data_IF_497115109308
#
_entry.id   IF_497115109308
#
_cell.length_a   1.000
_cell.length_b   1.000
_cell.length_c   1.000
_cell.angle_alpha   90.00
_cell.angle_beta   90.00
_cell.angle_gamma   90.00
#
_symmetry.space_group_name_H-M   'P 1'
#
loop_
_entity.id
_entity.type
_entity.pdbx_description
1 polymer ?
#
# COMPACT_ATOMS: atom_id res chain seq x y z
N UNK A 1 10.71 20.88 -26.41
CA UNK A 1 10.97 19.41 -26.28
C UNK A 1 10.31 19.02 -24.78
N UNK A 2 9.63 17.91 -24.81
CA UNK A 2 8.66 16.92 -23.87
C UNK A 2 9.36 17.10 -23.00
N UNK A 3 8.90 17.29 -21.71
CA UNK A 3 9.53 17.35 -20.39
C UNK A 3 10.07 15.82 -19.90
N UNK A 4 9.04 14.85 -20.48
CA UNK A 4 9.17 13.30 -20.02
C UNK A 4 9.77 12.55 -20.67
N UNK A 5 10.14 13.15 -22.62
CA UNK A 5 11.04 12.78 -23.27
C UNK A 5 9.99 11.70 -24.45
N UNK A 6 8.95 12.20 -24.57
CA UNK A 6 8.19 11.32 -25.15
C UNK A 6 8.25 11.86 -27.21
N UNK A 7 7.90 10.70 -27.96
CA UNK A 7 8.57 11.49 -29.29
C UNK A 7 7.27 10.91 -30.38
N UNK A 8 6.22 10.17 -29.98
CA UNK A 8 5.11 9.98 -30.99
C UNK A 8 3.96 10.79 -31.12
N UNK A 9 3.14 10.73 -31.77
CA UNK A 9 2.24 11.55 -32.64
C UNK A 9 1.52 12.09 -31.26
N UNK A 10 1.39 11.44 -30.31
CA UNK A 10 0.85 11.23 -28.59
C UNK A 10 1.39 12.53 -27.84
N UNK A 11 2.34 12.91 -28.19
CA UNK A 11 3.51 13.41 -27.12
C UNK A 11 2.77 14.51 -26.63
N UNK A 12 2.23 15.75 -27.11
CA UNK A 12 1.51 16.50 -26.41
C UNK A 12 0.58 16.41 -25.28
N UNK A 13 -0.42 15.65 -26.05
CA UNK A 13 -1.49 14.93 -25.18
C UNK A 13 -0.59 14.29 -23.73
N UNK A 14 -0.15 13.20 -23.84
CA UNK A 14 0.62 12.46 -23.28
C UNK A 14 1.12 13.63 -22.26
N UNK A 15 2.44 14.43 -22.34
CA UNK A 15 2.75 15.57 -21.73
C UNK A 15 1.22 16.74 -20.67
N UNK A 16 0.03 17.19 -22.01
CA UNK A 16 -0.65 17.46 -20.81
C UNK A 16 -1.35 16.74 -20.10
N UNK A 17 -1.71 15.15 -20.21
CA UNK A 17 -2.00 14.50 -19.71
C UNK A 17 -1.73 13.95 -18.12
N UNK A 18 -0.05 14.29 -17.88
CA UNK A 18 1.07 13.85 -16.90
C UNK A 18 1.08 15.33 -16.21
N UNK A 19 0.74 16.66 -16.48
CA UNK A 19 0.18 17.77 -16.02
C UNK A 19 -0.62 17.65 -15.58
N UNK A 20 -2.02 17.21 -15.91
CA UNK A 20 -3.27 17.16 -15.49
C UNK A 20 -3.28 16.62 -13.94
N UNK A 21 -2.64 14.83 -14.66
CA UNK A 21 -2.70 14.24 -12.97
C UNK A 21 -1.64 14.30 -11.91
N UNK A 22 -0.78 15.62 -12.07
CA UNK A 22 0.35 15.92 -11.23
C UNK A 22 -0.21 16.77 -10.24
N UNK A 23 -0.81 18.13 -11.20
CA UNK A 23 -1.95 19.00 -10.11
C UNK A 23 -3.24 18.32 -9.61
N UNK A 24 -3.32 17.46 -9.89
CA UNK A 24 -4.87 16.62 -8.93
C UNK A 24 -4.01 15.63 -8.09
N UNK A 25 -2.38 15.93 -7.79
CA UNK A 25 -2.13 14.81 -6.74
C UNK A 25 -2.53 13.97 -7.22
N UNK A 26 -1.98 13.05 -8.04
CA UNK A 26 -1.97 11.39 -8.90
C UNK A 26 -0.65 11.57 -9.66
N UNK A 27 0.22 11.82 -8.62
CA UNK A 27 2.20 11.62 -9.20
C UNK A 27 2.50 10.32 -9.02
N UNK A 28 3.23 9.64 -10.39
CA UNK A 28 3.32 7.89 -10.22
C UNK A 28 4.45 7.50 -11.31
N UNK A 29 5.28 7.14 -11.12
CA UNK A 29 6.44 7.08 -11.26
C UNK A 29 5.73 6.19 -12.28
N UNK A 30 4.88 4.89 -11.83
CA UNK A 30 4.60 3.60 -13.13
C UNK A 30 4.40 4.17 -13.91
N UNK A 31 2.79 4.97 -13.91
CA UNK A 31 2.28 5.71 -15.37
C UNK A 31 2.91 6.37 -16.08
N UNK A 32 3.86 7.13 -15.50
CA UNK A 32 5.18 7.24 -17.05
C UNK A 32 6.02 6.72 -17.44
N UNK A 33 5.92 5.61 -16.67
CA UNK A 33 6.66 4.27 -17.06
C UNK A 33 6.21 3.93 -18.27
N UNK A 34 4.88 3.54 -17.71
CA UNK A 34 3.86 2.65 -18.95
C UNK A 34 3.21 3.92 -19.84
N UNK A 35 3.47 4.90 -20.21
CA UNK A 35 3.10 5.55 -20.84
C UNK A 35 4.31 5.79 -22.01
N UNK A 36 5.62 6.00 -21.51
CA UNK A 36 6.93 6.08 -22.13
C UNK A 36 6.57 4.76 -23.21
N UNK A 37 6.37 3.28 -22.35
CA UNK A 37 6.06 2.58 -22.98
C UNK A 37 5.13 2.76 -24.35
N UNK A 38 4.30 3.06 -24.11
CA UNK A 38 2.64 3.30 -25.48
C UNK A 38 3.17 4.19 -26.31
N UNK A 39 4.48 5.33 -25.87
CA UNK A 39 4.32 6.28 -26.56
C UNK A 39 5.85 5.79 -27.57
N UNK A 40 6.59 4.96 -27.43
CA UNK A 40 7.33 3.86 -28.25
C UNK A 40 6.62 2.76 -29.00
N UNK A 41 5.49 2.60 -28.40
CA UNK A 41 4.78 1.44 -29.20
C UNK A 41 4.31 2.51 -30.60
N UNK A 42 3.69 3.62 -30.24
CA UNK A 42 2.81 4.79 -31.21
C UNK A 42 4.14 5.19 -32.25
N UNK A 43 5.22 5.57 -31.58
CA UNK A 43 6.65 5.77 -32.75
C UNK A 43 6.75 4.33 -33.62
N UNK A 44 7.01 3.34 -33.25
CA UNK A 44 7.54 2.08 -33.61
C UNK A 44 6.76 1.77 -34.59
N UNK A 45 5.54 1.54 -34.57
CA UNK A 45 4.18 1.29 -35.29
C UNK A 45 3.34 2.22 -36.46
N UNK A 46 4.20 3.35 -36.17
CA UNK A 46 3.66 4.77 -36.78
C UNK A 46 2.02 5.16 -36.56
N UNK A 47 2.17 4.98 -35.31
CA UNK A 47 0.31 5.17 -34.90
C UNK A 47 0.41 7.03 -34.60
N UNK A 48 -0.99 6.91 -35.29
CA UNK A 48 -1.30 8.72 -34.65
C UNK A 48 -2.55 8.57 -34.47
N UNK A 49 -3.45 7.90 -34.83
CA UNK A 49 -5.02 7.65 -33.83
C UNK A 49 -4.89 7.17 -32.87
N UNK A 50 -5.77 7.60 -31.90
CA UNK A 50 -5.88 7.23 -30.25
C UNK A 50 -6.85 6.12 -30.79
N UNK A 51 -7.65 4.96 -31.21
CA UNK A 51 -8.23 4.13 -31.54
C UNK A 51 -8.06 2.69 -31.22
N UNK A 52 -9.09 2.23 -31.75
CA UNK A 52 -8.98 0.35 -30.73
C UNK A 52 -7.87 0.31 -30.99
N UNK A 53 -7.72 -0.41 -32.36
CA UNK A 53 -6.62 -0.93 -32.59
C UNK A 53 -5.01 -0.40 -32.43
N UNK A 54 -5.12 0.77 -32.37
CA UNK A 54 -3.68 0.99 -31.38
C UNK A 54 -3.80 0.87 -30.23
N UNK A 55 -5.12 1.01 -29.54
CA UNK A 55 -4.73 0.58 -27.90
C UNK A 55 -4.29 -0.11 -27.57
N UNK A 56 -5.82 -1.71 -28.47
CA UNK A 56 -5.62 -2.95 -28.12
C UNK A 56 -4.22 -3.24 -28.50
N UNK A 57 -3.84 -3.03 -29.60
CA UNK A 57 -2.85 -3.37 -29.94
C UNK A 57 -1.38 -3.36 -29.09
N UNK A 58 -1.24 -2.20 -28.31
CA UNK A 58 -0.45 -1.69 -27.53
C UNK A 58 -0.50 -2.90 -25.96
N UNK A 59 -1.85 -3.01 -25.80
CA UNK A 59 -2.30 -3.98 -24.66
C UNK A 59 -1.76 -5.08 -25.41
N UNK A 60 -1.99 -5.97 -26.50
CA UNK A 60 -1.76 -7.03 -26.66
C UNK A 60 -0.30 -7.20 -26.50
N UNK A 61 0.66 -6.50 -27.22
CA UNK A 61 2.15 -6.28 -26.90
C UNK A 61 2.60 -6.09 -25.63
N UNK A 62 2.08 -5.53 -24.80
CA UNK A 62 2.56 -5.03 -23.37
C UNK A 62 2.13 -6.70 -22.25
N UNK A 63 0.91 -7.13 -23.07
CA UNK A 63 0.40 -8.41 -21.78
C UNK A 63 1.11 -9.60 -22.29
N UNK A 64 2.30 -9.48 -23.68
CA UNK A 64 3.17 -10.86 -23.77
C UNK A 64 4.54 -10.33 -23.15
N UNK A 65 4.55 -9.16 -22.79
CA UNK A 65 5.80 -9.13 -22.04
C UNK A 65 5.81 -8.70 -20.51
N UNK A 66 4.33 -8.64 -19.79
CA UNK A 66 4.29 -8.17 -18.62
C UNK A 66 3.53 -9.33 -17.92
N UNK A 67 2.93 -10.53 -18.52
CA UNK A 67 2.25 -11.93 -17.70
C UNK A 67 1.09 -11.41 -17.19
N UNK A 68 1.08 -12.07 -16.02
CA UNK A 68 -0.54 -11.59 -15.45
C UNK A 68 -0.83 -10.79 -14.91
N UNK A 69 0.10 -9.65 -14.58
CA UNK A 69 0.24 -8.15 -13.86
C UNK A 69 -0.71 -7.16 -14.49
N UNK A 70 -1.97 -6.76 -14.54
CA UNK A 70 -3.05 -6.05 -15.55
C UNK A 70 -3.22 -4.28 -14.66
N UNK A 71 -2.64 -3.93 -13.74
CA UNK A 71 -3.31 -2.97 -13.04
C UNK A 71 -2.58 -1.70 -14.28
N UNK A 72 -1.44 -1.73 -14.71
CA UNK A 72 -1.32 -0.57 -15.58
C UNK A 72 -2.52 -0.09 -16.77
N UNK A 73 -3.45 -1.33 -17.22
CA UNK A 73 -4.63 -1.07 -17.93
C UNK A 73 -5.23 0.32 -17.88
N UNK A 74 -5.05 0.51 -16.45
CA UNK A 74 -6.05 1.35 -15.66
C UNK A 74 -5.82 2.97 -16.00
N UNK A 75 -4.43 3.05 -16.48
CA UNK A 75 -3.42 4.31 -17.14
C UNK A 75 -3.58 4.57 -18.38
N UNK A 76 -3.91 3.99 -19.90
CA UNK A 76 -4.19 3.58 -20.87
C UNK A 76 -5.96 3.68 -21.03
N UNK A 77 -6.87 3.50 -20.24
CA UNK A 77 -8.05 3.56 -19.95
C UNK A 77 -8.37 4.79 -19.49
N UNK A 78 -7.68 5.21 -18.21
CA UNK A 78 -7.58 7.21 -17.65
C UNK A 78 -7.11 7.71 -19.08
N UNK A 79 -6.52 7.59 -19.47
CA UNK A 79 -6.02 8.69 -20.66
C UNK A 79 -6.63 9.29 -21.75
N UNK A 80 -7.39 7.33 -22.63
CA UNK A 80 -8.44 8.26 -23.43
C UNK A 80 -9.87 8.47 -22.93
N UNK A 81 -10.57 8.33 -21.78
CA UNK A 81 -11.20 9.16 -20.82
C UNK A 81 -11.04 10.50 -20.76
N UNK A 82 -9.78 10.88 -20.80
CA UNK A 82 -9.25 12.01 -20.56
C UNK A 82 -9.29 13.00 -21.97
N UNK A 83 -8.74 12.40 -22.68
CA UNK A 83 -8.61 12.53 -24.43
C UNK A 83 -10.49 12.98 -24.83
N UNK A 84 -11.19 11.96 -24.55
CA UNK A 84 -12.32 12.45 -24.88
C UNK A 84 -12.78 13.53 -23.74
N UNK A 85 -12.26 14.20 -23.19
CA UNK A 85 -12.88 14.94 -22.27
C UNK A 85 -12.35 16.20 -22.62
N UNK A 86 -11.01 16.34 -23.69
CA UNK A 86 -10.59 17.35 -23.72
C UNK A 86 -10.22 17.76 -25.27
N UNK A 87 -11.18 17.54 -26.05
CA UNK A 87 -11.75 17.24 -27.38
C UNK A 87 -11.16 15.92 -28.37
N UNK A 88 -10.80 15.34 -27.74
CA UNK A 88 -10.85 14.13 -28.93
C UNK A 88 -11.66 13.18 -28.55
N UNK A 89 -12.73 13.52 -29.20
CA UNK A 89 -14.21 12.55 -28.62
C UNK A 89 -14.26 11.29 -29.19
N UNK A 90 -13.42 10.89 -30.46
CA UNK A 90 -13.08 9.53 -30.40
C UNK A 90 -12.09 8.54 -30.60
N UNK A 91 -11.35 9.53 -29.08
CA UNK A 91 -10.35 8.53 -28.33
C UNK A 91 -10.88 7.52 -27.88
N UNK A 92 -10.56 5.65 -28.05
CA UNK A 92 -11.08 5.17 -27.12
C UNK A 92 -10.96 5.18 -26.10
N UNK A 93 -11.65 4.38 -25.71
CA UNK A 93 -11.44 4.12 -23.64
C UNK A 93 -11.71 2.37 -24.11
N UNK A 94 -10.20 1.93 -23.62
CA UNK A 94 -10.07 0.70 -23.15
C UNK A 94 -11.20 -0.24 -22.57
N UNK A 95 -12.23 -0.98 -22.92
CA UNK A 95 -12.87 -1.89 -22.17
C UNK A 95 -13.07 -2.49 -21.18
N UNK A 96 -13.65 -2.89 -20.25
CA UNK A 96 -13.37 -3.86 -18.92
C UNK A 96 -13.02 -5.11 -19.47
N UNK A 97 -13.29 -5.64 -20.75
CA UNK A 97 -13.30 -7.20 -20.85
C UNK A 97 -11.89 -7.11 -20.48
N UNK A 98 -10.70 -6.23 -20.60
CA UNK A 98 -9.63 -6.20 -20.69
C UNK A 98 -9.12 -6.30 -19.22
N UNK A 99 -9.74 -6.30 -18.14
CA UNK A 99 -9.68 -6.48 -16.73
C UNK A 99 -9.47 -7.97 -16.51
N UNK A 100 -8.60 -8.43 -15.69
CA UNK A 100 -8.58 -9.21 -14.81
C UNK A 100 -9.33 -9.60 -14.08
N UNK A 101 -9.76 -10.82 -13.90
CA UNK A 101 -10.88 -11.13 -12.89
C UNK A 101 -10.01 -10.51 -11.87
N UNK A 102 -10.94 -9.77 -10.62
CA UNK A 102 -11.04 -9.92 -9.59
C UNK A 102 -10.40 -10.91 -8.49
N UNK A 103 -9.38 -11.39 -8.53
CA UNK A 103 -9.16 -12.42 -7.77
C UNK A 103 -9.03 -11.91 -6.38
N UNK A 104 -10.15 -11.74 -4.86
CA UNK A 104 -9.44 -11.23 -3.66
C UNK A 104 -7.80 -11.92 -2.89
N UNK A 105 -7.52 -11.19 -2.77
CA UNK A 105 -5.77 -11.31 -2.19
C UNK A 105 -6.28 -11.56 -0.45
N UNK A 106 -5.91 -12.68 -0.37
CA UNK A 106 -5.97 -12.85 1.09
C UNK A 106 -5.04 -12.73 1.67
N UNK A 107 -4.65 -11.68 2.89
CA UNK A 107 -3.07 -11.35 3.80
C UNK A 107 -2.93 -13.07 4.10
N UNK A 108 -1.64 -12.61 4.11
CA UNK A 108 -1.07 -13.73 4.85
C UNK A 108 -0.78 -12.92 6.75
N UNK A 109 -1.81 -14.01 7.48
CA UNK A 109 -1.76 -14.02 8.73
C UNK A 109 -0.74 -14.24 9.95
N UNK A 110 -0.02 -13.12 10.10
CA UNK A 110 0.90 -13.23 11.08
C UNK A 110 0.25 -13.81 12.48
N UNK A 111 1.31 -14.89 12.68
CA UNK A 111 1.10 -15.27 14.39
C UNK A 111 2.05 -14.44 15.27
N UNK A 112 1.32 -14.42 16.91
CA UNK A 112 2.14 -14.52 17.62
C UNK A 112 3.55 -14.56 17.81
N UNK A 113 4.22 -15.46 17.65
CA UNK A 113 5.15 -16.06 17.63
C UNK A 113 6.22 -15.62 16.10
N UNK A 114 5.48 -15.83 15.07
CA UNK A 114 6.30 -15.05 14.01
C UNK A 114 6.55 -13.49 14.32
N UNK A 115 5.19 -12.79 14.88
CA UNK A 115 6.21 -11.35 15.10
C UNK A 115 6.97 -11.34 16.58
N UNK A 116 7.03 -12.13 17.12
CA UNK A 116 8.00 -12.00 17.92
C UNK A 116 9.13 -12.44 17.49
N UNK A 117 9.60 -13.41 16.74
CA UNK A 117 10.72 -13.73 16.00
C UNK A 117 11.52 -13.46 14.89
N UNK A 118 10.10 -12.28 14.55
CA UNK A 118 10.75 -11.08 13.81
C UNK A 118 11.44 -10.03 14.30
N UNK A 119 10.64 -9.57 15.22
CA UNK A 119 11.10 -8.81 15.98
C UNK A 119 12.56 -8.67 16.85
N UNK A 120 12.51 -9.75 17.08
CA UNK A 120 13.83 -10.14 17.81
C UNK A 120 15.39 -10.09 16.69
N UNK A 121 14.60 -10.98 16.00
CA UNK A 121 15.45 -10.46 14.46
C UNK A 121 16.12 -9.66 14.09
N UNK A 122 14.90 -8.80 13.81
CA UNK A 122 15.00 -7.53 13.45
C UNK A 122 16.25 -6.80 14.05
N UNK A 123 15.82 -6.65 15.69
CA UNK A 123 16.83 -5.99 16.38
C UNK A 123 18.66 -6.25 16.06
N UNK A 124 18.43 -7.27 15.66
CA UNK A 124 20.22 -8.08 16.00
C UNK A 124 20.62 -8.09 14.24
N UNK A 125 20.12 -7.29 13.26
CA UNK A 125 20.18 -7.37 11.43
C UNK A 125 21.88 -6.84 11.56
N UNK A 126 22.05 -7.76 11.28
CA UNK A 126 23.97 -7.49 10.76
C UNK A 126 24.19 -6.32 10.79
N UNK A 127 25.21 -5.96 11.50
CA UNK A 127 26.04 -4.73 11.65
C UNK A 127 26.34 -3.98 10.49
N UNK A 128 26.47 -4.66 9.09
CA UNK A 128 26.95 -3.59 8.01
C UNK A 128 25.63 -3.78 7.38
N UNK A 129 24.55 -3.73 7.60
CA UNK A 129 23.69 -3.02 6.67
C UNK A 129 23.16 -1.51 7.09
N UNK A 130 22.86 -0.38 6.58
CA UNK A 130 22.65 0.79 6.81
C UNK A 130 21.14 0.53 7.63
N UNK A 131 20.57 -0.47 7.33
CA UNK A 131 19.31 -0.70 7.90
C UNK A 131 19.25 -1.75 9.63
N UNK A 132 20.51 -2.09 9.72
CA UNK A 132 20.42 -2.45 11.60
C UNK A 132 19.81 -2.04 12.48
N UNK A 133 20.17 -0.47 12.56
CA UNK A 133 18.99 0.08 13.55
C UNK A 133 18.05 0.96 13.10
N UNK A 134 17.67 1.19 11.86
CA UNK A 134 16.59 1.57 11.38
C UNK A 134 15.40 0.32 11.25
N UNK A 135 15.52 -0.86 10.98
CA UNK A 135 14.52 -2.12 10.76
C UNK A 135 13.74 -1.94 11.61
N UNK A 136 14.26 -2.73 12.93
CA UNK A 136 13.06 -2.71 14.14
C UNK A 136 12.15 -1.36 14.12
N UNK A 137 12.71 -0.28 13.89
CA UNK A 137 11.92 1.02 14.05
C UNK A 137 11.04 1.07 13.14
N UNK A 138 11.16 0.46 11.73
CA UNK A 138 10.61 1.06 10.57
C UNK A 138 9.44 0.06 10.89
N UNK A 139 9.52 -1.55 10.82
CA UNK A 139 9.02 -2.40 10.87
C UNK A 139 7.74 -2.36 12.38
N UNK A 140 8.15 -1.52 13.24
CA UNK A 140 7.74 -1.03 14.75
C UNK A 140 6.21 -0.49 14.26
N UNK A 141 6.78 0.62 13.58
CA UNK A 141 5.59 1.64 13.16
C UNK A 141 4.28 1.26 12.28
N UNK A 142 4.85 0.06 11.35
CA UNK A 142 4.05 -0.49 10.83
C UNK A 142 2.58 -1.51 11.19
N UNK A 143 3.88 -2.25 12.33
CA UNK A 143 3.18 -3.35 12.83
C UNK A 143 1.94 -2.58 14.20
N UNK A 144 2.30 -1.38 15.19
CA UNK A 144 1.89 -0.94 16.20
C UNK A 144 1.36 0.24 15.89
N UNK A 145 1.47 0.85 14.85
CA UNK A 145 0.44 1.97 14.32
C UNK A 145 -0.25 1.76 13.02
N UNK A 146 0.09 0.49 12.10
CA UNK A 146 -0.83 0.05 10.88
C UNK A 146 -0.40 1.39 9.90
N UNK A 147 0.02 1.24 9.93
CA UNK A 147 1.16 2.61 8.33
C UNK A 147 1.39 1.81 7.41
N UNK A 148 0.98 2.21 6.35
CA UNK A 148 1.26 1.41 5.12
C UNK A 148 2.77 1.76 4.50
N UNK A 149 3.53 0.66 4.27
CA UNK A 149 4.65 0.29 3.76
C UNK A 149 5.23 2.03 2.55
N UNK A 150 4.64 2.65 2.39
CA UNK A 150 4.59 3.78 2.16
C UNK A 150 4.47 5.21 2.44
N UNK A 151 3.95 5.50 3.47
CA UNK A 151 3.49 6.17 4.42
C UNK A 151 5.08 6.47 5.55
N UNK A 152 5.29 4.82 6.30
CA UNK A 152 6.68 4.89 6.51
C UNK A 152 7.64 5.55 6.12
N UNK A 153 8.13 5.01 4.91
CA UNK A 153 9.41 4.86 4.02
C UNK A 153 9.28 6.16 3.53
N UNK A 154 8.17 6.99 3.72
CA UNK A 154 8.18 8.54 3.44
C UNK A 154 7.67 9.33 4.20
N UNK A 155 7.90 9.00 5.74
CA UNK A 155 7.40 10.12 6.89
C UNK A 155 9.00 10.63 6.87
N UNK A 156 8.41 12.24 6.89
CA UNK A 156 9.22 13.18 6.90
C UNK A 156 9.92 13.54 8.77
N UNK A 157 10.94 13.95 8.68
CA UNK A 157 11.41 13.51 10.15
C UNK A 157 10.81 14.84 10.80
N UNK A 158 10.63 16.17 10.41
CA UNK A 158 9.63 17.10 11.12
C UNK A 158 8.28 16.73 11.40
N UNK A 159 7.47 15.34 11.01
CA UNK A 159 6.55 14.99 11.18
C UNK A 159 6.43 13.92 12.48
N UNK A 160 7.29 13.41 13.00
CA UNK A 160 7.59 12.80 14.33
C UNK A 160 7.81 13.86 15.56
N UNK A 161 6.93 14.03 16.28
CA UNK A 161 6.99 14.56 17.36
C UNK A 161 7.64 13.69 18.58
N UNK A 162 8.23 13.49 18.76
CA UNK A 162 8.74 11.82 20.28
C UNK A 162 8.11 12.61 21.29
N UNK A 163 8.34 13.79 21.72
CA UNK A 163 8.17 14.69 22.91
C UNK A 163 6.84 14.56 23.52
N UNK A 164 6.22 15.18 21.99
CA UNK A 164 4.44 14.96 22.45
C UNK A 164 4.11 13.87 22.16
N UNK A 165 4.80 12.48 21.54
CA UNK A 165 4.18 11.35 21.12
C UNK A 165 3.39 10.98 20.04
N UNK A 166 3.65 11.83 19.43
CA UNK A 166 2.62 11.76 18.07
C UNK A 166 3.37 11.68 16.69
N UNK A 167 2.84 10.94 15.80
CA UNK A 167 3.61 11.28 14.02
C UNK A 167 2.12 11.80 13.50
N UNK A 168 2.63 12.82 12.11
CA UNK A 168 1.47 12.85 11.59
C UNK A 168 1.92 12.63 9.99
N UNK A 169 0.78 11.82 9.66
CA UNK A 169 0.71 11.15 8.10
C UNK A 169 0.23 12.24 7.50
N UNK A 170 0.94 12.87 6.56
CA UNK A 170 0.34 13.20 5.26
C UNK A 170 0.25 12.95 4.06
N UNK A 171 -0.73 13.26 3.29
CA UNK A 171 -0.68 13.17 1.98
C UNK A 171 -1.10 11.65 1.67
N UNK A 172 -1.53 10.82 2.55
CA UNK A 172 -1.61 9.19 2.23
C UNK A 172 -2.75 8.96 1.19
N UNK A 173 -3.26 8.00 0.29
CA UNK A 173 -3.89 7.64 -0.55
C UNK A 173 -5.40 8.42 -0.25
N UNK A 174 -5.41 9.12 -1.53
CA UNK A 174 -6.78 9.79 -1.34
C UNK A 174 -6.91 11.12 -0.67
N UNK A 175 -5.67 11.90 -0.40
CA UNK A 175 -5.33 13.02 0.13
C UNK A 175 -5.62 13.30 1.24
N UNK A 176 -5.42 12.12 2.47
CA UNK A 176 -5.96 12.29 3.14
C UNK A 176 -4.54 12.16 4.73
N UNK A 177 -4.92 13.56 5.48
CA UNK A 177 -4.18 13.57 6.46
C UNK A 177 -4.25 12.83 7.79
N UNK A 178 -3.46 12.50 9.20
CA UNK A 178 -4.10 12.00 9.85
C UNK A 178 -2.95 12.33 10.78
N UNK A 179 -3.25 12.57 12.53
CA UNK A 179 -2.22 12.07 14.00
C UNK A 179 -2.36 10.94 14.06
N UNK A 180 -1.56 10.38 14.34
CA UNK A 180 -1.78 8.75 15.29
C UNK A 180 -0.94 9.01 16.47
N UNK A 181 -0.97 8.76 17.79
CA UNK A 181 -0.37 8.69 18.85
C UNK A 181 0.34 7.58 19.57
N UNK A 182 1.51 7.83 19.68
CA UNK A 182 2.19 6.51 20.26
C UNK A 182 2.31 6.23 21.55
N UNK A 183 2.85 4.88 21.53
CA UNK A 183 2.70 4.39 23.28
C UNK A 183 4.35 4.86 23.32
N UNK A 184 4.33 4.62 24.68
CA UNK A 184 6.07 4.77 25.09
C UNK A 184 6.80 3.69 24.67
N UNK A 185 6.58 2.65 24.55
CA UNK A 185 7.75 1.46 24.13
C UNK A 185 8.04 2.08 22.33
N UNK A 186 6.64 2.42 22.06
CA UNK A 186 7.22 2.76 20.56
C UNK A 186 8.23 3.85 20.30
N UNK A 187 7.86 4.77 21.35
CA UNK A 187 8.58 6.34 21.32
C UNK A 187 9.90 6.08 21.64
N UNK A 188 10.75 4.69 22.61
CA UNK A 188 11.71 4.58 22.57
C UNK A 188 12.18 4.20 21.88
N UNK A 189 12.05 2.86 20.83
CA UNK A 189 12.31 2.23 20.11
C UNK A 189 12.53 3.77 18.75
N UNK A 190 11.35 4.38 18.29
CA UNK A 190 11.81 5.63 17.67
C UNK A 190 12.81 6.42 18.22
N UNK A 191 13.13 6.72 19.30
CA UNK A 191 13.86 7.69 19.68
C UNK A 191 15.77 7.17 19.93
N UNK A 192 15.79 5.50 20.17
CA UNK A 192 17.02 5.14 19.60
C UNK A 192 17.46 5.18 18.00
N UNK A 193 16.07 5.03 17.34
CA UNK A 193 16.82 5.30 15.69
C UNK A 193 16.90 6.68 15.55
N UNK A 194 16.27 7.39 15.77
CA UNK A 194 16.42 8.94 15.68
C UNK A 194 17.80 9.38 16.00
N UNK A 195 17.87 8.99 16.96
CA UNK A 195 19.55 9.38 17.55
C UNK A 195 20.96 8.72 16.38
N UNK A 196 20.75 7.52 16.49
CA UNK A 196 22.00 7.16 15.78
C UNK A 196 21.31 7.81 14.00
N UNK A 197 20.27 8.13 13.42
CA UNK A 197 20.31 8.83 12.57
C UNK A 197 20.42 10.35 12.09
N UNK A 198 20.51 10.97 13.34
CA UNK A 198 21.22 11.96 13.58
C UNK A 198 22.41 12.23 13.59
N UNK A 199 23.36 10.89 14.05
CA UNK A 199 24.64 10.75 14.25
C UNK A 199 25.13 10.72 12.86
N UNK A 200 24.33 9.52 12.01
CA UNK A 200 24.95 9.44 10.81
C UNK A 200 24.73 10.11 9.24
N UNK A 201 23.25 11.33 9.52
CA UNK A 201 23.11 11.63 8.79
C UNK A 201 22.24 13.15 9.01
N UNK A 202 22.82 13.83 9.97
CA UNK A 202 22.24 14.81 10.12
C UNK A 202 21.18 15.52 10.85
N UNK A 203 20.37 16.14 11.67
CA UNK A 203 19.45 16.70 12.29
C UNK A 203 18.44 17.24 11.39
N UNK A 204 18.88 17.87 9.81
CA UNK A 204 17.84 18.63 8.76
C UNK A 204 17.72 17.64 7.88
N UNK A 205 18.09 15.94 8.31
CA UNK A 205 17.43 14.77 6.89
C UNK A 205 15.92 15.32 6.63
N UNK A 206 15.59 15.24 5.74
CA UNK A 206 14.38 15.44 5.29
C UNK A 206 13.21 13.93 5.88
N UNK A 207 13.65 12.52 5.72
CA UNK A 207 13.07 11.53 5.89
C UNK A 207 13.49 11.19 7.15
N UNK A 208 12.79 10.73 8.25
CA UNK A 208 12.73 9.95 9.44
C UNK A 208 14.00 8.52 9.34
N UNK A 209 13.13 7.89 8.43
CA UNK A 209 13.96 6.41 7.69
C UNK A 209 15.11 6.76 6.39
N UNK A 210 16.16 6.87 6.32
CA UNK A 210 17.10 7.00 5.17
C UNK A 210 17.90 5.51 4.49
N UNK A 211 18.07 5.78 3.34
CA UNK A 211 18.86 5.28 3.06
C UNK A 211 20.15 4.73 3.14
N UNK A 212 21.42 4.48 2.77
CA UNK A 212 22.48 4.25 2.92
C UNK A 212 23.52 5.41 2.85
N UNK A 213 22.45 6.85 1.92
CA UNK A 213 23.24 7.45 1.14
C UNK A 213 22.35 9.13 1.61
N UNK A 214 21.25 8.64 3.03
CA UNK A 214 20.66 9.75 3.70
C UNK A 214 19.90 9.99 2.70
N UNK A 215 19.55 9.30 1.15
CA UNK A 215 17.88 9.44 0.67
C UNK A 215 17.04 8.73 1.19
N UNK A 216 15.51 9.05 0.13
CA UNK A 216 14.45 8.17 0.94
C UNK A 216 14.74 6.61 0.24
N UNK A 217 13.92 6.01 1.34
CA UNK A 217 13.96 4.19 1.20
C UNK A 217 13.19 3.88 0.03
N UNK A 218 13.75 2.82 -0.98
CA UNK A 218 12.56 2.42 -1.98
C UNK A 218 12.42 1.34 -1.35
N UNK A 219 11.00 1.16 -2.05
CA UNK A 219 10.03 -0.15 -2.05
C UNK A 219 10.49 -1.33 -2.00
N UNK A 220 11.77 -1.72 -2.93
CA UNK A 220 11.99 -2.60 -3.37
C UNK A 220 13.50 -2.79 -1.99
N UNK A 221 13.84 -1.78 -1.28
CA UNK A 221 14.40 -1.65 -0.56
C UNK A 221 13.82 -2.34 0.86
N UNK A 222 12.89 -1.68 1.16
CA UNK A 222 11.90 -2.44 2.45
C UNK A 222 12.02 -4.10 2.18
N UNK A 223 10.89 -4.56 1.17
CA UNK A 223 10.70 -5.67 0.90
C UNK A 223 12.31 -6.84 0.83
N UNK A 224 13.09 -6.27 -0.02
CA UNK A 224 14.30 -6.74 0.69
C UNK A 224 14.79 -7.32 2.08
N UNK A 225 14.89 -6.00 2.80
CA UNK A 225 14.83 -6.15 4.64
C UNK A 225 13.89 -6.61 5.01
N UNK A 226 12.98 -6.70 4.56
CA UNK A 226 11.96 -7.54 5.32
C UNK A 226 12.30 -9.33 4.85
N UNK A 227 12.41 -9.67 3.92
CA UNK A 227 12.77 -10.71 3.09
C UNK A 227 13.48 -11.77 4.60
N UNK A 228 14.87 -10.90 4.39
CA UNK A 228 16.43 -11.09 4.76
C UNK A 228 16.17 -11.48 6.25
N UNK A 229 15.15 -10.37 7.19
CA UNK A 229 14.98 -10.41 8.82
C UNK A 229 13.95 -12.05 8.61
N UNK A 230 12.71 -12.03 7.79
CA UNK A 230 11.74 -13.24 7.74
C UNK A 230 12.95 -14.86 7.44
N UNK A 231 13.83 -14.50 6.33
CA UNK A 231 14.54 -16.02 6.16
C UNK A 231 15.37 -16.04 7.65
N UNK A 232 16.19 -15.34 8.19
CA UNK A 232 16.89 -15.03 9.42
C UNK A 232 16.46 -15.48 10.46
N UNK A 233 15.41 -15.19 10.89
CA UNK A 233 14.34 -15.58 11.38
C UNK A 233 14.10 -17.12 11.65
N UNK A 234 14.33 -17.99 10.21
CA UNK A 234 13.86 -19.12 9.84
C UNK A 234 12.18 -19.57 9.99
N UNK A 235 11.36 -18.01 9.94
CA UNK A 235 10.09 -18.20 9.79
C UNK A 235 9.51 -19.13 7.92
N UNK A 236 8.38 -19.82 8.54
CA UNK A 236 7.76 -20.19 7.43
C UNK A 236 7.56 -19.80 5.75
N UNK A 237 7.75 -20.30 4.68
CA UNK A 237 7.30 -19.13 3.68
C UNK A 237 6.34 -20.37 2.89
N UNK A 238 4.71 -20.79 3.14
CA UNK A 238 3.68 -20.92 2.46
C UNK A 238 4.20 -21.52 1.10
N UNK A 239 4.21 -22.65 0.60
CA UNK A 239 4.08 -23.57 -0.23
C UNK A 239 2.84 -23.25 -1.38
N UNK A 240 2.77 -22.54 -2.43
CA UNK A 240 1.40 -22.46 -3.34
C UNK A 240 0.67 -21.01 -2.49
N UNK A 241 0.78 -20.90 -1.19
CA UNK A 241 0.18 -19.83 -0.75
C UNK A 241 0.14 -18.36 -0.95
N UNK A 242 -0.16 -17.29 -0.28
CA UNK A 242 0.01 -16.28 -0.09
C UNK A 242 1.53 -16.01 0.58
N UNK A 243 2.56 -15.38 0.09
CA UNK A 243 3.58 -14.89 0.63
C UNK A 243 4.12 -13.80 1.58
N UNK A 244 4.08 -14.23 2.98
CA UNK A 244 4.73 -12.73 3.71
C UNK A 244 5.03 -11.70 3.11
N UNK A 245 4.73 -10.90 3.38
CA UNK A 245 5.01 -9.31 2.95
C UNK A 245 4.46 -8.29 4.20
N UNK A 246 5.79 -7.00 3.43
CA UNK A 246 6.02 -5.81 5.00
C UNK A 246 3.99 -5.12 5.06
N UNK A 247 3.82 -5.53 3.75
CA UNK A 247 1.91 -4.86 4.29
C UNK A 247 0.95 -5.84 5.59
N UNK A 248 1.37 -6.91 5.35
CA UNK A 248 1.02 -7.81 5.97
C UNK A 248 0.98 -7.24 7.89
N UNK A 249 1.85 -6.44 8.25
CA UNK A 249 2.31 -5.97 9.91
C UNK A 249 0.84 -4.91 9.73
N UNK A 250 0.03 -4.59 8.81
CA UNK A 250 -0.76 -3.65 8.36
C UNK A 250 -2.59 -4.08 8.59
N UNK A 251 -2.40 -5.39 8.20
CA UNK A 251 -3.49 -6.20 7.86
C UNK A 251 -3.14 -6.65 9.55
N UNK A 252 -2.58 -7.44 10.07
CA UNK A 252 -1.97 -8.26 11.62
C UNK A 252 -2.84 -6.80 12.31
N UNK A 253 -2.59 -5.17 12.77
CA UNK A 253 -2.73 -4.19 13.43
C UNK A 253 -4.74 -4.72 13.01
N UNK A 254 -4.88 -4.27 11.86
CA UNK A 254 -6.51 -4.40 11.92
C UNK A 254 -7.14 -5.65 12.76
N UNK A 255 -6.27 -6.58 12.34
CA UNK A 255 -7.21 -7.99 12.67
C UNK A 255 -6.69 -8.14 14.29
N UNK A 256 -5.73 -7.52 15.05
CA UNK A 256 -5.49 -7.53 16.51
C UNK A 256 -6.37 -6.72 16.79
N UNK A 257 -6.60 -5.18 16.25
CA UNK A 257 -7.45 -4.94 17.40
C UNK A 257 -8.97 -5.25 17.15
N UNK A 258 -9.40 -5.78 16.18
CA UNK A 258 -11.04 -6.14 15.92
C UNK A 258 -11.53 -7.31 16.87
N UNK A 259 -10.12 -8.67 17.06
CA UNK A 259 -9.99 -9.30 18.06
C UNK A 259 -10.05 -9.12 19.44
N UNK A 260 -9.36 -8.02 19.59
CA UNK A 260 -9.24 -7.45 20.94
C UNK A 260 -10.26 -6.72 21.20
N UNK A 261 -11.49 -6.12 20.54
CA UNK A 261 -12.82 -5.39 20.73
C UNK A 261 -13.84 -6.43 20.91
N UNK A 262 -13.57 -7.90 20.22
CA UNK A 262 -14.28 -8.96 20.64
C UNK A 262 -14.13 -9.70 21.71
N UNK A 263 -13.24 -9.40 22.03
CA UNK A 263 -12.80 -10.10 23.56
C UNK A 263 -13.05 -9.78 24.87
N UNK A 264 -12.93 -8.43 24.17
CA UNK A 264 -13.49 -7.12 25.41
C UNK A 264 -15.41 -7.03 25.60
N UNK A 265 -15.96 -7.89 24.38
CA UNK A 265 -17.28 -7.63 24.28
C UNK A 265 -18.02 -6.30 24.00
N UNK A 266 -16.95 -5.48 23.04
CA UNK A 266 -17.15 -4.23 22.04
C UNK A 266 -18.45 -4.36 21.35
N UNK A 267 -19.20 -3.34 20.64
CA UNK A 267 -19.53 -3.93 19.73
C UNK A 267 -18.59 -2.84 18.75
N UNK A 268 -18.18 -4.00 17.77
CA UNK A 268 -17.29 -4.36 16.90
C UNK A 268 -17.67 -3.46 15.21
N UNK A 269 -19.07 -3.44 14.97
CA UNK A 269 -19.66 -2.72 14.07
C UNK A 269 -19.31 -1.06 14.44
N UNK A 270 -19.74 -0.80 15.59
CA UNK A 270 -19.45 0.47 16.23
C UNK A 270 -17.83 1.27 15.96
N UNK A 271 -16.81 0.38 16.31
CA UNK A 271 -15.60 0.45 16.08
C UNK A 271 -15.24 0.86 14.94
N UNK A 272 -15.62 0.25 13.56
CA UNK A 272 -14.67 0.17 12.71
C UNK A 272 -14.53 1.63 12.01
N UNK A 273 -15.54 2.64 12.30
CA UNK A 273 -15.04 3.85 11.13
C UNK A 273 -14.32 4.61 12.05
N UNK A 274 -13.77 4.18 13.16
CA UNK A 274 -12.63 4.62 14.06
C UNK A 274 -11.62 3.93 13.61
N UNK A 275 -11.34 2.75 13.35
CA UNK A 275 -10.28 1.79 12.74
C UNK A 275 -9.71 2.55 11.52
N UNK A 276 -10.94 2.87 10.64
CA UNK A 276 -11.22 3.03 9.03
C UNK A 276 -10.34 4.59 8.99
N UNK A 277 -11.05 5.24 10.35
CA UNK A 277 -10.05 6.54 9.88
C UNK A 277 -8.80 6.46 10.94
N UNK A 278 -8.53 6.03 11.83
CA UNK A 278 -6.84 5.71 12.31
C UNK A 278 -6.00 4.80 11.24
N UNK A 279 -6.70 3.98 10.52
CA UNK A 279 -6.05 3.50 8.88
C UNK A 279 -6.09 4.22 7.72
N UNK A 280 -6.54 5.51 7.62
CA UNK A 280 -6.83 6.11 6.53
C UNK A 280 -7.15 5.74 5.67
N UNK A 281 -7.96 5.07 5.13
CA UNK A 281 -9.13 4.16 4.61
C UNK A 281 -9.79 5.08 3.84
N UNK A 282 -10.03 5.11 2.39
CA UNK A 282 -11.07 6.23 1.72
C UNK A 282 -12.35 5.71 1.88
N UNK A 283 -12.70 4.75 2.54
CA UNK A 283 -14.24 3.94 2.74
C UNK A 283 -14.26 2.66 3.47
N UNK A 284 -15.42 2.31 4.21
CA UNK A 284 -15.42 1.82 5.25
C UNK A 284 -14.87 -0.04 5.24
N UNK A 285 -15.48 0.17 3.29
CA UNK A 285 -15.61 -1.57 2.78
C UNK A 285 -14.07 -1.99 2.90
N UNK A 286 -13.09 -0.81 2.41
CA UNK A 286 -11.50 -1.43 2.73
C UNK A 286 -11.45 -1.77 4.75
N UNK A 287 -12.08 -1.49 4.89
CA UNK A 287 -12.18 -2.25 6.39
C UNK A 287 -13.13 -3.46 6.92
N UNK A 288 -14.07 -3.11 6.90
CA UNK A 288 -14.85 -4.61 6.45
C UNK A 288 -14.27 -5.68 5.64
N UNK A 289 -13.67 -5.38 4.92
CA UNK A 289 -12.51 -6.85 4.49
C UNK A 289 -11.92 -7.67 5.21
N UNK A 290 -11.51 -6.77 6.38
CA UNK A 290 -10.95 -7.67 7.60
C UNK A 290 -11.91 -8.60 8.08
N UNK A 291 -13.26 -8.29 8.16
CA UNK A 291 -14.10 -8.98 9.06
C UNK A 291 -14.41 -10.17 7.77
N UNK A 292 -14.61 -9.73 7.16
CA UNK A 292 -14.91 -11.38 6.44
C UNK A 292 -13.76 -12.27 5.92
N UNK A 293 -12.24 -11.61 6.22
CA UNK A 293 -11.21 -12.60 5.51
C UNK A 293 -10.29 -13.82 7.22
N UNK A 294 -11.01 -13.05 8.25
CA UNK A 294 -9.99 -13.51 9.66
C UNK A 294 -11.15 -14.70 9.94
N UNK A 295 -10.39 -16.25 9.62
CA UNK A 295 -11.17 -17.63 10.66
C UNK A 295 -11.85 -16.95 11.77
N UNK A 296 -10.65 -16.56 12.72
CA UNK A 296 -11.22 -16.38 14.18
C UNK A 296 -12.06 -15.42 14.17
N UNK A 297 -12.41 -14.62 13.20
CA UNK A 297 -13.67 -13.75 13.16
C UNK A 297 -14.81 -14.79 12.78
N UNK A 298 -14.60 -15.68 12.11
CA UNK A 298 -16.16 -16.27 11.18
C UNK A 298 -16.76 -17.25 12.72
N UNK A 299 -15.54 -17.67 13.36
CA UNK A 299 -15.80 -18.67 14.27
C UNK A 299 -16.42 -17.69 15.46
N UNK A 300 -15.74 -16.71 15.94
CA UNK A 300 -16.31 -15.80 17.21
C UNK A 300 -17.93 -15.05 16.81
N UNK A 301 -17.83 -14.60 15.30
CA UNK A 301 -18.89 -14.09 14.75
C UNK A 301 -20.62 -15.05 14.94
N UNK A 302 -19.45 -16.18 14.11
CA UNK A 302 -21.20 -17.57 14.73
C UNK A 302 -21.31 -17.86 15.77
N UNK A 303 -20.46 -17.92 17.08
CA UNK A 303 -20.89 -17.83 18.65
C UNK A 303 -21.68 -16.70 19.09
N UNK A 304 -21.47 -15.18 18.21
CA UNK A 304 -22.23 -14.14 18.67
C UNK A 304 -23.50 -14.61 17.66
N UNK A 305 -23.63 -14.54 16.71
CA UNK A 305 -25.11 -14.83 16.11
C UNK A 305 -25.93 -16.00 16.27
N UNK A 306 -25.25 -17.25 16.59
CA UNK A 306 -25.53 -18.24 17.50
C UNK A 306 -26.30 -18.07 18.55
N UNK A 307 -25.85 -16.72 19.64
CA UNK A 307 -26.66 -16.68 20.37
C UNK A 307 -27.82 -15.74 20.54
N UNK A 308 -27.28 -14.85 19.30
CA UNK A 308 -28.80 -13.96 18.73
C UNK A 308 -30.10 -14.23 17.92
N UNK A 309 -29.35 -15.65 17.43
CA UNK A 309 -30.55 -16.05 16.60
C UNK A 309 -31.90 -17.06 17.34
N UNK A 310 -31.32 -17.26 18.63
CA UNK A 310 -32.06 -17.42 19.86
C UNK A 310 -32.70 -16.61 20.23
N UNK A 311 -33.14 -14.86 19.48
CA UNK A 311 -33.80 -14.07 20.07
C UNK A 311 -34.71 -13.29 19.09
N UNK A 312 -34.75 -14.47 17.68
CA UNK A 312 -35.42 -14.18 16.75
C UNK A 312 -37.06 -14.65 16.74
N UNK A 313 -38.02 -14.16 16.84
CA UNK A 313 -39.21 -15.28 16.77
C UNK A 313 -39.23 -16.05 15.40
N UNK A 314 -39.17 -17.76 16.31
CA UNK A 314 -39.63 -18.63 15.16
C UNK A 314 -41.07 -18.08 14.18
N UNK A 315 -41.11 -17.74 12.85
CA UNK A 315 -41.73 -17.63 11.56
C UNK A 315 -41.82 -18.75 11.02
N UNK A 316 -42.97 -19.31 12.04
CA UNK A 316 -43.95 -20.39 11.04
C UNK A 316 -44.59 -19.88 9.99
N UNK A 317 -43.81 -20.74 8.83
CA UNK A 317 -44.56 -20.64 7.54
C UNK A 317 -45.73 -21.84 7.21
N UNK A 318 -47.33 -21.60 7.63
CA UNK A 318 -48.54 -21.99 7.52
C UNK A 318 -48.61 -21.65 6.14
#
# INVERSE_FOLDING_TARGET
>A
MSAHGFTSAFAPELEAYLVFKEKMGFYGASRIWYLKRFDAYCTAHRRTVFDRETVEGWVTAQLASSGRYRSWMSYIRNLGRWLQAHGSSDAYVLSDQWKAPFVPAHPYLLTTQEIERFFATAARVDAHSPWRWQASAFFTLMHSCGLRTGETRLLPTDRVDLRAGHIDVLWSKGNRSRRLPLTGQVIEVLAACDQTARQEFGASRQRFFCSATGNQVTTATVGKMFNRIWDQAGLPRPVGGQQPRPYDFRHHFAYANIERWMRQGADVTAMLPYLARYMGHASIESTYYYIHTSPDFMDAYADITGKTQSLLPEVGFE
#
